data_IF_368415403275
#
_entry.id   IF_368415403275
#
_cell.length_a   1.000
_cell.length_b   1.000
_cell.length_c   1.000
_cell.angle_alpha   90.00
_cell.angle_beta   90.00
_cell.angle_gamma   90.00
#
_symmetry.space_group_name_H-M   'P 1'
#
loop_
_entity.id
_entity.type
_entity.pdbx_description
1 polymer ?
#
# COMPACT_ATOMS: atom_id res chain seq x y z
N UNK A 1 -27.18 13.18 -25.35
CA UNK A 1 -27.19 12.04 -24.25
C UNK A 1 -25.95 11.57 -24.59
N UNK A 2 -25.15 11.07 -25.10
CA UNK A 2 -24.00 10.40 -24.79
C UNK A 2 -22.77 11.27 -25.38
N UNK A 3 -22.98 12.31 -25.17
CA UNK A 3 -21.67 13.13 -25.29
C UNK A 3 -21.49 13.56 -23.70
N UNK A 4 -22.69 13.60 -22.75
CA UNK A 4 -22.67 14.42 -21.46
C UNK A 4 -22.47 13.64 -20.54
N UNK A 5 -22.85 11.41 -20.83
CA UNK A 5 -22.34 10.93 -20.00
C UNK A 5 -20.65 10.65 -20.61
N UNK A 6 -19.80 10.63 -21.39
CA UNK A 6 -18.61 10.41 -21.82
C UNK A 6 -17.84 11.75 -20.92
N UNK A 7 -18.35 12.71 -20.87
CA UNK A 7 -17.72 13.80 -20.19
C UNK A 7 -17.45 13.48 -18.45
N UNK A 8 -18.68 13.57 -18.24
CA UNK A 8 -18.82 13.11 -16.60
C UNK A 8 -17.86 11.61 -16.54
N UNK A 9 -18.29 10.76 -17.19
CA UNK A 9 -16.95 9.40 -16.93
C UNK A 9 -15.71 10.41 -17.00
N UNK A 10 -14.81 11.02 -18.42
CA UNK A 10 -13.65 11.35 -18.07
C UNK A 10 -13.47 12.34 -17.24
N UNK A 11 -13.77 13.28 -16.52
CA UNK A 11 -14.23 13.99 -15.25
C UNK A 11 -13.74 12.93 -14.19
N UNK A 12 -14.73 12.26 -13.98
CA UNK A 12 -14.85 11.22 -12.57
C UNK A 12 -13.36 10.80 -12.36
N UNK A 13 -12.91 9.94 -13.75
CA UNK A 13 -11.93 9.36 -13.85
C UNK A 13 -10.46 10.37 -13.78
N UNK A 14 -10.15 11.51 -14.02
CA UNK A 14 -9.43 12.52 -13.98
C UNK A 14 -9.13 12.78 -12.32
N UNK A 15 -10.38 12.71 -11.46
CA UNK A 15 -10.31 13.24 -10.48
C UNK A 15 -9.99 12.02 -9.42
N UNK A 16 -10.49 10.50 -9.45
CA UNK A 16 -9.67 9.20 -9.20
C UNK A 16 -7.99 9.30 -8.92
N UNK A 17 -7.66 9.68 -10.22
CA UNK A 17 -6.10 9.55 -10.61
C UNK A 17 -5.47 10.58 -9.72
N UNK A 18 -6.06 11.94 -9.85
CA UNK A 18 -5.03 12.82 -9.02
C UNK A 18 -5.78 12.82 -7.41
N UNK A 19 -6.63 12.20 -6.89
CA UNK A 19 -6.64 11.62 -5.62
C UNK A 19 -5.81 10.75 -5.57
N UNK A 20 -5.64 9.56 -6.60
CA UNK A 20 -4.77 8.79 -6.46
C UNK A 20 -3.56 9.32 -6.21
N UNK A 21 -2.95 9.92 -7.33
CA UNK A 21 -1.36 10.24 -7.54
C UNK A 21 -1.48 10.98 -6.08
N UNK A 22 -2.23 12.04 -5.65
CA UNK A 22 -2.00 12.49 -4.22
C UNK A 22 -1.44 11.67 -2.91
N UNK A 23 -2.38 10.50 -2.74
CA UNK A 23 -2.01 9.33 -1.47
C UNK A 23 -0.79 8.76 -1.82
N UNK A 24 -0.74 8.60 -3.28
CA UNK A 24 0.70 7.59 -3.65
C UNK A 24 1.96 8.76 -3.11
N UNK A 25 1.74 9.76 -3.45
CA UNK A 25 2.90 10.90 -3.24
C UNK A 25 3.36 11.18 -1.86
N UNK A 26 1.91 10.91 -0.85
CA UNK A 26 2.18 10.91 0.42
C UNK A 26 2.83 9.44 1.16
N UNK A 27 2.01 8.25 0.28
CA UNK A 27 2.95 7.32 0.73
C UNK A 27 4.39 7.05 0.74
N UNK A 28 4.21 7.15 -0.57
CA UNK A 28 6.23 7.84 -1.08
C UNK A 28 6.66 8.79 -0.24
N UNK A 29 6.51 9.75 0.15
CA UNK A 29 7.38 10.61 1.48
C UNK A 29 7.18 9.96 2.46
N UNK A 30 6.21 9.37 3.46
CA UNK A 30 6.42 8.43 4.59
C UNK A 30 7.19 7.48 4.43
N UNK A 31 7.52 6.40 2.94
CA UNK A 31 8.01 5.52 3.19
C UNK A 31 9.41 5.70 3.13
N UNK A 32 10.03 7.11 2.37
CA UNK A 32 11.50 7.55 2.18
C UNK A 32 12.12 7.80 3.72
N UNK A 33 11.43 8.43 4.48
CA UNK A 33 11.45 8.76 5.87
C UNK A 33 12.47 7.21 6.25
N UNK A 34 11.85 6.26 6.25
CA UNK A 34 12.01 4.89 6.28
C UNK A 34 13.87 4.17 6.06
N UNK A 35 14.46 4.96 4.95
CA UNK A 35 15.72 4.82 4.48
C UNK A 35 16.95 5.71 4.49
N UNK A 36 17.41 5.44 5.38
CA UNK A 36 18.15 3.95 6.11
C UNK A 36 17.52 3.50 6.89
N UNK A 37 17.10 2.11 6.87
CA UNK A 37 16.27 1.55 8.17
C UNK A 37 17.12 1.77 9.50
N UNK A 38 16.07 2.42 10.37
CA UNK A 38 16.30 3.27 11.77
C UNK A 38 14.93 2.85 13.00
N UNK A 39 15.40 2.31 13.71
CA UNK A 39 14.44 2.45 14.59
C UNK A 39 13.92 3.45 15.14
N UNK A 40 14.29 4.63 15.11
CA UNK A 40 14.39 6.02 16.15
C UNK A 40 13.57 7.17 15.36
N UNK A 41 12.73 6.12 14.30
CA UNK A 41 11.54 7.29 12.76
C UNK A 41 10.45 7.22 12.95
N UNK A 42 9.84 8.27 12.45
CA UNK A 42 8.16 8.29 12.47
C UNK A 42 7.83 7.76 13.66
N UNK A 43 7.00 6.16 12.91
CA UNK A 43 5.70 5.39 13.54
C UNK A 43 6.58 4.94 14.34
N UNK A 44 7.93 4.63 14.50
CA UNK A 44 8.50 3.60 15.59
C UNK A 44 8.62 4.40 16.68
N UNK A 45 8.96 5.36 17.08
CA UNK A 45 8.94 6.38 17.44
C UNK A 45 8.08 6.41 18.80
N UNK A 46 6.82 6.15 18.25
CA UNK A 46 5.54 5.74 18.78
C UNK A 46 5.27 4.35 19.72
N UNK A 47 6.07 3.45 19.20
CA UNK A 47 5.88 2.18 19.70
C UNK A 47 6.82 1.89 20.90
N UNK A 48 6.30 1.22 21.50
CA UNK A 48 7.07 0.54 22.77
C UNK A 48 8.22 -0.22 22.71
N UNK A 49 9.21 -0.32 23.28
CA UNK A 49 10.85 -0.28 23.12
C UNK A 49 10.87 -1.39 23.19
N UNK A 50 10.08 -2.32 24.02
CA UNK A 50 9.76 -3.93 23.79
C UNK A 50 9.85 -4.36 22.75
N UNK A 51 8.87 -3.93 21.67
CA UNK A 51 8.48 -4.62 20.54
C UNK A 51 9.44 -3.81 19.72
N UNK A 52 9.96 -2.48 19.92
CA UNK A 52 11.04 -2.43 19.19
C UNK A 52 11.89 -3.28 19.07
N UNK A 53 12.39 -3.84 20.13
CA UNK A 53 13.85 -4.51 20.53
C UNK A 53 13.83 -6.07 20.11
N UNK A 54 12.48 -6.53 19.43
CA UNK A 54 12.39 -7.31 18.65
C UNK A 54 12.63 -7.30 17.13
N UNK A 55 14.05 -7.80 16.95
CA UNK A 55 14.57 -8.19 15.38
C UNK A 55 13.15 -8.53 14.21
N UNK A 56 12.30 -9.42 14.96
CA UNK A 56 11.64 -9.85 14.08
C UNK A 56 10.52 -8.71 13.34
N UNK A 57 9.97 -7.53 14.77
CA UNK A 57 9.04 -7.22 14.64
C UNK A 57 9.22 -5.73 13.74
N UNK A 58 10.67 -5.47 13.54
CA UNK A 58 11.10 -4.70 12.20
C UNK A 58 11.56 -5.09 10.93
N UNK A 59 11.56 -6.17 11.22
CA UNK A 59 12.11 -7.05 9.79
C UNK A 59 10.31 -7.11 8.93
N UNK A 60 9.45 -7.72 9.93
CA UNK A 60 8.03 -7.45 9.23
C UNK A 60 7.77 -6.13 8.97
N UNK A 61 8.12 -5.38 9.94
CA UNK A 61 7.26 -3.51 9.62
C UNK A 61 8.21 -3.34 8.21
N UNK A 62 9.28 -3.15 7.92
CA UNK A 62 10.49 -2.98 6.89
C UNK A 62 10.02 -3.68 5.56
N UNK A 63 9.24 -4.58 5.84
CA UNK A 63 8.90 -5.38 4.62
C UNK A 63 7.75 -5.26 3.94
N UNK A 64 6.48 -4.77 5.64
CA UNK A 64 5.27 -4.03 4.96
C UNK A 64 5.49 -2.70 4.28
N UNK A 65 6.04 -1.83 5.03
CA UNK A 65 6.27 -0.32 4.88
C UNK A 65 6.69 -0.79 3.02
N UNK A 66 8.13 -0.98 2.46
CA UNK A 66 8.67 -1.38 1.17
C UNK A 66 7.73 -1.93 0.09
N UNK A 67 6.88 -3.07 0.61
CA UNK A 67 6.36 -3.43 -0.59
C UNK A 67 4.96 -2.94 -0.41
N UNK A 68 4.26 -2.40 0.23
CA UNK A 68 2.88 -1.46 0.11
C UNK A 68 2.93 -0.89 -0.83
N UNK A 69 4.24 0.57 -0.86
CA UNK A 69 4.05 1.19 -2.21
C UNK A 69 4.85 0.48 -4.00
N UNK A 70 4.93 -0.84 -3.41
CA UNK A 70 4.43 -1.54 -5.13
C UNK A 70 3.42 -2.18 -5.06
N UNK A 71 3.05 -2.66 -4.21
CA UNK A 71 1.57 -2.77 -3.90
C UNK A 71 0.54 -1.64 -4.79
N UNK A 72 0.69 -0.90 -3.91
CA UNK A 72 -0.22 0.28 -4.38
C UNK A 72 -0.04 0.85 -5.94
N UNK A 73 1.38 0.95 -6.21
CA UNK A 73 1.76 1.00 -8.05
C UNK A 73 1.57 0.61 -8.92
N UNK A 74 1.59 -1.36 -8.72
CA UNK A 74 1.16 -2.23 -8.92
C UNK A 74 -0.24 -2.22 -9.62
N UNK A 75 -1.30 -2.06 -8.25
CA UNK A 75 -2.75 -2.14 -8.10
C UNK A 75 -3.21 -1.33 -9.17
N UNK A 76 -2.80 0.32 -9.03
CA UNK A 76 -3.13 1.07 -9.97
C UNK A 76 -3.12 0.66 -11.61
N UNK A 77 -1.74 0.48 -12.03
CA UNK A 77 -1.53 0.09 -13.02
C UNK A 77 -2.73 -0.93 -13.54
N UNK A 78 -2.92 -1.97 -12.81
CA UNK A 78 -4.02 -2.75 -13.48
C UNK A 78 -5.13 -2.42 -12.96
N UNK A 79 -5.72 -1.65 -12.57
CA UNK A 79 -7.15 -1.07 -12.25
C UNK A 79 -6.98 0.28 -13.69
N UNK A 80 -5.98 0.69 -14.00
CA UNK A 80 -6.19 1.77 -14.94
C UNK A 80 -5.85 1.66 -16.36
N UNK A 81 -5.05 0.54 -16.54
CA UNK A 81 -4.55 0.36 -17.88
C UNK A 81 -5.82 -0.77 -18.12
N UNK A 82 -6.98 -0.31 -18.91
CA UNK A 82 -7.74 -1.48 -19.58
C UNK A 82 -7.32 -2.81 -20.42
N UNK A 83 -7.53 -3.39 -20.52
CA UNK A 83 -7.19 -4.78 -21.11
C UNK A 83 -7.36 -5.48 -22.46
N UNK A 84 -7.22 -3.35 -23.27
CA UNK A 84 -7.47 -4.01 -24.65
C UNK A 84 -6.00 -4.55 -25.21
N UNK A 85 -6.22 -5.06 -26.73
CA UNK A 85 -5.24 -5.87 -27.20
C UNK A 85 -3.78 -5.15 -27.08
N UNK A 86 -3.58 -4.22 -27.06
CA UNK A 86 -2.19 -3.42 -27.03
C UNK A 86 -1.76 -3.49 -25.44
N UNK A 87 -2.45 -3.23 -24.15
CA UNK A 87 -2.12 -3.51 -23.24
C UNK A 87 -2.18 -4.80 -21.97
N UNK A 88 -2.92 -5.62 -22.80
CA UNK A 88 -3.45 -6.22 -21.93
C UNK A 88 -2.09 -7.43 -21.18
N UNK A 89 -1.04 -7.59 -21.96
CA UNK A 89 0.45 -8.26 -21.18
C UNK A 89 0.56 -7.13 -20.03
N UNK A 90 0.73 -5.97 -20.40
CA UNK A 90 0.90 -4.63 -18.95
C UNK A 90 0.19 -5.47 -18.14
N UNK A 91 -0.97 -4.85 -18.39
CA UNK A 91 -2.25 -5.33 -17.17
C UNK A 91 -2.11 -6.95 -16.64
N UNK A 92 -1.92 -7.89 -17.38
CA UNK A 92 -1.61 -9.12 -16.83
C UNK A 92 -0.59 -8.84 -15.65
N UNK A 93 0.44 -8.69 -15.98
CA UNK A 93 1.94 -8.27 -15.56
C UNK A 93 1.90 -7.47 -14.73
N UNK A 94 0.90 -6.35 -14.44
CA UNK A 94 0.71 -5.89 -13.12
C UNK A 94 -0.48 -5.98 -12.22
N UNK A 95 -0.90 -7.18 -13.02
CA UNK A 95 -2.09 -7.77 -11.66
C UNK A 95 -1.41 -8.83 -10.98
N UNK A 96 -0.63 -9.68 -12.19
CA UNK A 96 0.28 -10.63 -10.86
C UNK A 96 0.96 -10.14 -10.22
N UNK A 97 1.94 -8.90 -10.34
CA UNK A 97 2.55 -8.21 -9.02
C UNK A 97 1.71 -8.03 -7.94
N UNK A 98 0.73 -7.53 -8.15
CA UNK A 98 0.17 -6.58 -7.33
C UNK A 98 -0.34 -7.80 -6.61
N UNK A 99 -0.66 -9.31 -7.29
CA UNK A 99 -1.79 -10.52 -6.24
C UNK A 99 -0.55 -11.36 -5.59
N UNK A 100 0.39 -11.43 -6.17
CA UNK A 100 1.98 -11.94 -5.23
C UNK A 100 2.40 -11.17 -4.16
N UNK A 101 2.78 -9.99 -4.51
CA UNK A 101 3.04 -8.67 -3.63
C UNK A 101 2.25 -9.01 -2.12
N UNK A 102 0.93 -8.59 -2.53
CA UNK A 102 0.06 -8.44 -1.47
C UNK A 102 -0.09 -9.82 -0.91
N UNK A 103 -0.30 -10.97 -1.03
CA UNK A 103 -0.95 -12.02 -0.49
C UNK A 103 0.74 -12.51 0.06
N UNK A 104 1.73 -12.57 -0.71
CA UNK A 104 3.00 -13.30 0.11
C UNK A 104 4.02 -12.09 0.71
N UNK A 105 3.95 -10.53 0.90
CA UNK A 105 4.71 -10.04 1.36
C UNK A 105 4.07 -9.00 2.42
N UNK A 106 3.19 -8.51 1.47
CA UNK A 106 2.34 -7.29 2.51
C UNK A 106 1.30 -7.27 2.96
N UNK A 107 0.03 -8.67 3.03
CA UNK A 107 -0.85 -8.58 3.95
C UNK A 107 -0.12 -9.46 5.60
N UNK A 108 0.52 -11.03 4.79
CA UNK A 108 1.58 -11.52 6.15
C UNK A 108 2.01 -10.46 7.01
N UNK A 109 2.43 -9.08 6.28
CA UNK A 109 3.38 -8.44 6.84
C UNK A 109 2.93 -7.62 8.08
N UNK A 110 1.88 -7.60 7.64
CA UNK A 110 0.64 -6.47 7.85
C UNK A 110 0.20 -6.78 9.15
N UNK A 111 -0.86 -8.33 9.01
CA UNK A 111 -1.20 -9.27 10.16
C UNK A 111 -0.12 -9.13 11.50
N UNK A 112 1.11 -9.47 10.92
CA UNK A 112 2.05 -9.60 12.10
C UNK A 112 2.14 -8.09 12.89
N UNK A 113 2.37 -7.34 11.92
CA UNK A 113 2.17 -6.13 13.16
C UNK A 113 1.13 -6.11 13.66
N UNK A 114 -0.24 -5.89 13.08
CA UNK A 114 -1.78 -5.89 13.86
C UNK A 114 -1.52 -6.59 15.21
N UNK A 115 -1.05 -7.62 15.34
CA UNK A 115 -0.97 -7.77 16.92
C UNK A 115 -0.08 -7.31 17.48
N UNK A 116 0.42 -6.87 17.33
CA UNK A 116 1.67 -5.78 18.11
C UNK A 116 0.45 -4.06 17.82
N UNK A 117 -0.40 -3.89 16.74
CA UNK A 117 -1.01 -2.70 17.71
C UNK A 117 -1.69 -2.18 19.07
N UNK A 118 -0.89 -0.65 18.86
CA UNK A 118 -1.35 0.19 20.23
C UNK A 118 -3.08 0.06 20.05
N UNK A 119 -3.47 0.24 21.57
CA UNK A 119 -4.95 0.53 21.84
C UNK A 119 -5.50 -0.79 22.16
N UNK A 120 -4.81 -1.77 22.42
CA UNK A 120 -5.67 -2.67 23.05
C UNK A 120 -6.09 -4.49 22.28
N UNK A 121 -7.53 -4.56 22.63
CA UNK A 121 -7.91 -6.35 21.61
C UNK A 121 -8.17 -5.30 20.87
N UNK A 122 -9.63 -4.35 20.73
CA UNK A 122 -10.16 -3.78 19.44
C UNK A 122 -9.43 -3.38 18.39
N UNK A 123 -8.41 -2.58 19.11
CA UNK A 123 -7.29 -2.01 17.66
C UNK A 123 -7.02 -3.55 17.29
N UNK A 124 -6.17 -4.68 17.58
CA UNK A 124 -5.46 -5.65 17.50
C UNK A 124 -7.11 -6.51 16.36
N UNK A 125 -8.02 -6.38 16.56
CA UNK A 125 -8.92 -7.21 15.58
C UNK A 125 -9.38 -5.94 14.25
N UNK A 126 -9.10 -5.08 14.22
CA UNK A 126 -9.18 -3.77 13.35
C UNK A 126 -8.22 -3.91 12.39
N UNK A 127 -6.87 -3.63 12.94
CA UNK A 127 -6.02 -4.37 11.91
C UNK A 127 -5.68 -5.31 11.27
N UNK A 128 -6.47 -6.60 12.23
CA UNK A 128 -6.34 -8.11 11.34
C UNK A 128 -7.38 -8.35 10.61
N UNK A 129 -8.69 -8.11 10.63
CA UNK A 129 -10.26 -8.21 9.88
C UNK A 129 -10.04 -7.24 8.64
#
# INVERSE_FOLDING_TARGET
>A
MQKTISGFYLFFKIVLILIFGYFFWLMLRLTLEYIPAQSDVSFLMIKQTEVISHSEYLYFFYTHVYTSIFVLFSGFIAVFVKPKAAFRNLHRFFGKIYVILLLLLAAPSGIYMGFYANGGILAKISFVI
#
